data_IF_508498881255
#
_entry.id   IF_508498881255
#
_cell.length_a   1.000
_cell.length_b   1.000
_cell.length_c   1.000
_cell.angle_alpha   90.00
_cell.angle_beta   90.00
_cell.angle_gamma   90.00
#
_symmetry.space_group_name_H-M   'P 1'
#
loop_
_entity.id
_entity.type
_entity.pdbx_description
1 polymer ?
#
# COMPACT_ATOMS: atom_id res chain seq x y z
N UNK A 1 -13.07 2.34 51.79
CA UNK A 1 -12.27 2.87 50.46
C UNK A 1 -12.42 4.10 50.59
N UNK A 2 -11.76 4.92 50.23
CA UNK A 2 -11.33 6.75 50.70
C UNK A 2 -11.49 7.52 49.06
N UNK A 3 -12.69 7.86 49.07
CA UNK A 3 -13.28 8.73 47.52
C UNK A 3 -12.42 9.81 47.03
N UNK A 4 -11.47 10.39 47.39
CA UNK A 4 -10.41 10.98 46.95
C UNK A 4 -9.21 10.53 46.33
N UNK A 5 -8.79 9.23 46.68
CA UNK A 5 -8.20 8.41 45.99
C UNK A 5 -8.35 8.25 45.40
N UNK A 6 -10.22 7.55 44.64
CA UNK A 6 -10.68 7.34 43.58
C UNK A 6 -10.83 8.21 42.66
N UNK A 7 -10.89 9.47 43.70
CA UNK A 7 -11.41 10.71 42.03
C UNK A 7 -9.68 11.05 41.82
N UNK A 8 -8.73 11.16 42.35
CA UNK A 8 -7.12 11.28 41.80
C UNK A 8 -6.74 9.85 41.27
N UNK A 9 -7.21 8.83 41.25
CA UNK A 9 -6.73 7.92 40.13
C UNK A 9 -7.04 7.70 38.77
N UNK A 10 -8.79 8.31 38.73
CA UNK A 10 -9.31 8.86 37.43
C UNK A 10 -8.32 9.82 36.91
N UNK A 11 -7.74 11.23 37.80
CA UNK A 11 -7.40 12.45 37.57
C UNK A 11 -6.07 11.84 36.47
N UNK A 12 -5.56 11.04 37.02
CA UNK A 12 -3.59 10.43 36.65
C UNK A 12 -4.28 9.61 35.19
N UNK A 13 -5.17 8.60 35.63
CA UNK A 13 -5.69 7.80 34.31
C UNK A 13 -5.69 8.86 32.79
N UNK A 14 -6.60 9.96 33.23
CA UNK A 14 -7.17 10.74 32.22
C UNK A 14 -5.77 11.95 31.75
N UNK A 15 -5.05 12.18 32.52
CA UNK A 15 -3.60 12.77 32.46
C UNK A 15 -2.99 11.56 31.66
N UNK A 16 -2.40 10.51 31.72
CA UNK A 16 -1.81 9.91 30.97
C UNK A 16 -1.92 9.80 29.62
N UNK A 17 -3.25 9.28 29.84
CA UNK A 17 -4.35 9.13 27.89
C UNK A 17 -4.16 10.44 27.15
N UNK A 18 -3.72 11.25 27.85
CA UNK A 18 -3.55 12.85 27.06
C UNK A 18 -2.52 13.05 26.82
N UNK A 19 -1.32 12.44 27.42
CA UNK A 19 0.18 12.33 26.91
C UNK A 19 0.26 11.38 26.06
N UNK A 20 -0.16 9.79 26.42
CA UNK A 20 -0.12 8.62 24.80
C UNK A 20 -0.64 9.66 23.53
N UNK A 21 -1.35 10.85 23.45
CA UNK A 21 -2.31 11.54 22.53
C UNK A 21 -1.50 12.35 21.73
N UNK A 22 -0.35 13.09 22.51
CA UNK A 22 0.34 14.36 22.14
C UNK A 22 1.50 13.56 21.44
N UNK A 23 1.62 12.63 21.03
CA UNK A 23 2.81 12.20 20.06
C UNK A 23 2.19 12.84 18.47
N UNK A 24 2.86 13.57 17.92
CA UNK A 24 2.72 14.00 17.12
C UNK A 24 2.05 13.63 15.89
N UNK A 25 0.40 13.96 15.51
CA UNK A 25 0.00 13.83 13.94
C UNK A 25 0.83 13.56 12.90
N UNK A 26 2.06 14.07 12.79
CA UNK A 26 2.83 14.48 11.97
C UNK A 26 3.49 13.19 11.65
N UNK A 27 2.55 12.16 10.42
CA UNK A 27 3.24 10.81 10.11
C UNK A 27 4.70 11.41 9.57
N UNK A 28 5.85 10.79 9.38
CA UNK A 28 6.80 11.14 8.78
C UNK A 28 6.38 11.07 7.57
N UNK A 29 7.61 12.03 6.66
CA UNK A 29 7.29 11.97 5.07
C UNK A 29 7.81 10.66 4.40
N UNK A 30 7.01 9.60 3.57
CA UNK A 30 7.11 8.83 2.98
C UNK A 30 8.71 8.42 2.38
N UNK A 31 9.38 9.35 1.93
CA UNK A 31 10.47 9.61 1.49
C UNK A 31 11.36 10.33 1.97
N UNK A 32 12.80 9.53 1.57
CA UNK A 32 13.92 10.40 2.72
C UNK A 32 14.61 12.03 2.01
N UNK A 33 13.58 11.96 0.94
CA UNK A 33 14.03 13.70 0.40
C UNK A 33 13.25 13.91 -0.64
N UNK A 34 13.00 14.84 -1.49
CA UNK A 34 12.32 14.92 -2.49
C UNK A 34 12.88 14.57 -4.10
N UNK A 35 14.13 14.19 -3.85
CA UNK A 35 15.04 14.02 -5.16
C UNK A 35 14.44 11.88 -4.99
N UNK A 36 14.69 11.50 -3.59
CA UNK A 36 14.52 9.98 -3.82
C UNK A 36 12.62 10.06 -4.06
N UNK A 37 12.18 10.86 -3.55
CA UNK A 37 10.58 10.38 -4.09
C UNK A 37 10.65 10.98 -5.67
N UNK A 38 11.36 11.34 -6.29
CA UNK A 38 11.65 11.46 -8.05
C UNK A 38 12.09 10.55 -8.42
N UNK A 39 13.05 10.07 -7.92
CA UNK A 39 13.98 8.39 -8.81
C UNK A 39 12.81 7.55 -8.73
N UNK A 40 12.16 7.34 -7.25
CA UNK A 40 11.73 6.08 -7.19
C UNK A 40 10.20 6.36 -7.80
N UNK A 41 9.49 7.20 -8.21
CA UNK A 41 8.43 7.62 -9.56
C UNK A 41 8.61 7.40 -10.81
N UNK A 42 10.07 8.13 -11.13
CA UNK A 42 10.38 7.59 -12.33
C UNK A 42 11.27 6.30 -12.60
N UNK A 43 11.34 5.66 -11.63
CA UNK A 43 11.84 4.13 -11.90
C UNK A 43 10.73 3.24 -11.97
N UNK A 44 9.12 3.64 -11.26
CA UNK A 44 8.32 3.20 -11.29
C UNK A 44 6.91 3.21 -12.52
N UNK A 45 7.30 4.70 -13.08
CA UNK A 45 6.78 4.71 -14.29
C UNK A 45 7.91 4.22 -15.71
N UNK A 46 9.07 4.00 -15.54
CA UNK A 46 9.58 3.21 -16.31
C UNK A 46 9.22 1.61 -16.13
N UNK A 47 9.37 1.53 -15.09
CA UNK A 47 8.53 -0.64 -14.98
C UNK A 47 7.22 -0.19 -15.84
N UNK A 48 6.07 0.53 -15.37
CA UNK A 48 5.01 0.55 -15.70
C UNK A 48 4.82 0.60 -17.25
N UNK A 49 5.53 1.67 -17.66
CA UNK A 49 5.50 1.65 -19.09
C UNK A 49 6.02 0.67 -20.01
N UNK A 50 7.38 -0.10 -19.31
CA UNK A 50 7.69 -1.45 -20.12
C UNK A 50 6.87 -2.58 -19.76
N UNK A 51 6.14 -2.64 -18.68
CA UNK A 51 5.38 -3.63 -18.49
C UNK A 51 4.05 -3.17 -19.73
N UNK A 52 3.55 -2.07 -19.50
CA UNK A 52 2.48 -2.21 -20.73
C UNK A 52 3.33 -2.02 -21.87
N UNK A 53 4.46 -1.98 -22.23
CA UNK A 53 4.53 -2.29 -23.58
C UNK A 53 4.39 -4.06 -23.90
N UNK A 54 5.31 -4.68 -22.42
CA UNK A 54 5.36 -6.05 -22.71
C UNK A 54 3.74 -6.56 -23.44
N UNK A 55 3.34 -6.10 -22.41
CA UNK A 55 1.52 -6.45 -22.16
C UNK A 55 0.58 -6.45 -23.94
N UNK A 56 1.05 -5.33 -24.18
CA UNK A 56 0.28 -4.60 -25.59
C UNK A 56 0.90 -5.54 -26.51
N UNK A 57 2.04 -5.89 -26.46
CA UNK A 57 3.03 -7.04 -27.67
C UNK A 57 2.11 -8.86 -27.51
N UNK A 58 1.89 -9.14 -26.51
CA UNK A 58 1.44 -10.33 -26.04
C UNK A 58 0.16 -10.92 -26.77
N UNK A 59 0.16 -11.15 -27.93
CA UNK A 59 -0.90 -11.68 -28.48
C UNK A 59 -1.87 -13.10 -27.43
N UNK A 60 -0.97 -13.43 -26.97
CA UNK A 60 -1.47 -14.39 -25.82
C UNK A 60 -2.57 -14.18 -25.37
N UNK A 61 -2.22 -12.53 -24.46
CA UNK A 61 -2.86 -12.01 -24.00
C UNK A 61 -4.14 -11.44 -24.30
N UNK A 62 -4.34 -10.71 -25.31
CA UNK A 62 -5.19 -10.65 -26.50
C UNK A 62 -6.35 -11.18 -26.54
N UNK A 63 -5.16 -12.83 -27.01
CA UNK A 63 -6.52 -13.52 -27.40
C UNK A 63 -7.07 -14.66 -26.28
N UNK A 64 -6.84 -14.16 -24.99
CA UNK A 64 -7.47 -13.95 -23.47
C UNK A 64 -8.63 -13.68 -23.43
N UNK A 65 -7.84 -12.14 -23.28
CA UNK A 65 -9.27 -10.96 -23.43
C UNK A 65 -10.49 -11.09 -23.94
N UNK A 66 -9.80 -11.45 -24.94
CA UNK A 66 -11.31 -11.58 -26.15
C UNK A 66 -12.30 -13.12 -26.29
N UNK A 67 -11.80 -14.17 -24.90
CA UNK A 67 -12.76 -15.08 -24.89
C UNK A 67 -13.46 -14.84 -23.80
N UNK A 68 -14.77 -15.24 -24.19
CA UNK A 68 -16.27 -14.96 -22.71
C UNK A 68 -15.75 -16.08 -22.24
N UNK A 69 -15.48 -16.56 -22.08
CA UNK A 69 -15.69 -18.18 -21.11
C UNK A 69 -14.24 -18.65 -20.79
N UNK A 70 -13.41 -18.55 -19.36
CA UNK A 70 -12.52 -19.13 -19.48
C UNK A 70 -11.63 -20.38 -18.67
N UNK A 71 -11.21 -21.35 -19.61
CA UNK A 71 -10.97 -22.34 -18.96
C UNK A 71 -9.81 -22.37 -17.68
N UNK A 72 -9.57 -24.39 -17.85
CA UNK A 72 -8.53 -24.23 -16.57
C UNK A 72 -6.99 -24.03 -17.54
N UNK A 73 -6.62 -23.79 -18.59
CA UNK A 73 -5.61 -23.98 -19.40
C UNK A 73 -5.42 -22.43 -19.69
N UNK A 74 -6.15 -21.68 -20.13
CA UNK A 74 -6.64 -20.15 -20.23
C UNK A 74 -5.86 -19.20 -18.89
N UNK A 75 -6.18 -20.03 -17.64
CA UNK A 75 -5.29 -19.11 -16.58
C UNK A 75 -4.33 -19.84 -16.30
N UNK A 76 -3.71 -20.77 -16.81
CA UNK A 76 -2.39 -21.40 -16.89
C UNK A 76 -1.45 -20.93 -17.65
N UNK A 77 -1.66 -20.48 -19.06
CA UNK A 77 -1.78 -19.53 -20.09
C UNK A 77 -1.30 -17.49 -19.92
N UNK A 78 -2.48 -17.36 -18.70
CA UNK A 78 -2.19 -15.87 -18.07
C UNK A 78 -1.25 -16.27 -17.53
N UNK A 79 -0.76 -16.68 -15.98
CA UNK A 79 0.19 -17.21 -15.29
C UNK A 79 1.97 -17.48 -16.32
N UNK A 80 1.80 -17.97 -17.10
CA UNK A 80 2.91 -18.49 -17.92
C UNK A 80 3.44 -16.76 -18.51
N UNK A 81 2.38 -15.67 -19.70
CA UNK A 81 2.80 -14.65 -19.47
C UNK A 81 2.68 -13.72 -18.83
N UNK A 82 2.69 -13.66 -17.65
CA UNK A 82 3.05 -12.83 -16.23
C UNK A 82 4.27 -13.37 -15.63
N UNK A 83 5.01 -14.25 -15.92
CA UNK A 83 5.95 -14.59 -15.46
C UNK A 83 7.33 -13.90 -16.48
#
# INVERSE_FOLDING_TARGET
>A
MNKKAFLKTYQNIDKLNKTEKAESDTKPPLYRSSYDEKLIKEMHFAKFKKNLQQTQQNESLKQLLEKENWDEEDTKTLLKSLR
#
